data_IF_425342976421
#
_entry.id   IF_425342976421
#
_cell.length_a   1.000
_cell.length_b   1.000
_cell.length_c   1.000
_cell.angle_alpha   90.00
_cell.angle_beta   90.00
_cell.angle_gamma   90.00
#
_symmetry.space_group_name_H-M   'P 1'
#
loop_
_entity.id
_entity.type
_entity.pdbx_description
1 polymer ?
#
# COMPACT_ATOMS: atom_id res chain seq x y z
N UNK A 1 3.82 -11.37 15.00
CA UNK A 1 4.08 -11.20 16.20
C UNK A 1 5.30 -10.45 16.83
N UNK A 2 6.28 -10.63 16.25
CA UNK A 2 7.46 -10.02 16.90
C UNK A 2 7.56 -8.52 16.38
N UNK A 3 7.23 -7.95 15.89
CA UNK A 3 6.88 -6.66 15.69
C UNK A 3 5.75 -6.11 16.56
N UNK A 4 4.93 -6.66 16.73
CA UNK A 4 4.24 -6.17 18.46
C UNK A 4 5.10 -6.15 19.54
N UNK A 5 5.51 -7.06 19.45
CA UNK A 5 6.75 -6.99 20.82
C UNK A 5 7.70 -6.26 20.89
N UNK A 6 8.30 -5.67 19.64
CA UNK A 6 9.20 -4.48 19.36
C UNK A 6 8.46 -3.60 19.67
N UNK A 7 6.95 -3.26 19.40
CA UNK A 7 6.32 -1.98 19.64
C UNK A 7 5.97 -1.89 20.87
N UNK A 8 5.62 -2.81 21.78
CA UNK A 8 5.30 -2.73 23.22
C UNK A 8 6.90 -2.61 24.04
N UNK A 9 7.55 -2.72 23.44
CA UNK A 9 9.40 -2.23 24.32
C UNK A 9 9.37 -1.27 24.04
N UNK A 10 8.98 -0.33 22.81
CA UNK A 10 9.72 0.69 22.53
C UNK A 10 9.31 1.93 23.34
N UNK A 11 7.75 1.05 23.78
CA UNK A 11 6.75 2.18 23.93
C UNK A 11 6.70 2.58 25.40
N UNK A 12 6.81 1.59 25.78
CA UNK A 12 6.63 0.91 27.63
C UNK A 12 8.00 0.56 27.99
N UNK A 13 8.78 1.65 28.38
CA UNK A 13 9.86 1.02 29.55
C UNK A 13 9.72 0.20 30.33
N UNK A 14 8.49 -0.43 31.47
CA UNK A 14 8.35 -1.35 32.51
C UNK A 14 8.49 -2.25 31.89
N UNK A 15 7.53 -2.49 30.63
CA UNK A 15 7.71 -4.14 29.65
C UNK A 15 8.91 -4.49 29.10
N UNK A 16 9.99 -3.47 29.12
CA UNK A 16 10.77 -3.65 27.85
C UNK A 16 12.13 -4.63 28.25
N UNK A 17 12.16 -4.72 29.74
CA UNK A 17 13.17 -6.20 30.20
C UNK A 17 12.44 -7.77 29.59
N UNK A 18 11.35 -7.57 29.50
CA UNK A 18 10.90 -8.62 29.54
C UNK A 18 10.09 -9.00 28.01
N UNK A 19 10.37 -7.80 27.28
CA UNK A 19 10.28 -7.77 25.86
C UNK A 19 11.55 -8.42 25.46
N UNK A 20 12.70 -7.58 26.06
CA UNK A 20 14.18 -8.54 25.52
C UNK A 20 14.47 -9.06 25.46
N UNK A 21 13.84 -10.07 26.48
CA UNK A 21 14.09 -11.60 26.99
C UNK A 21 13.12 -12.56 26.06
N UNK A 22 12.12 -11.98 25.25
CA UNK A 22 11.03 -12.65 24.65
C UNK A 22 11.70 -12.49 22.95
N UNK A 23 12.02 -11.25 22.66
CA UNK A 23 13.08 -11.35 21.31
C UNK A 23 14.26 -12.08 21.42
N UNK A 24 15.18 -12.36 22.36
CA UNK A 24 15.96 -13.40 22.54
C UNK A 24 15.84 -14.89 22.34
N UNK A 25 14.60 -15.11 22.70
CA UNK A 25 14.05 -16.36 22.88
C UNK A 25 13.80 -16.58 21.02
N UNK A 26 13.09 -15.55 20.17
CA UNK A 26 12.79 -15.73 18.57
C UNK A 26 14.18 -15.30 17.80
N UNK A 27 14.89 -15.26 18.84
CA UNK A 27 16.34 -15.09 17.54
C UNK A 27 16.51 -16.71 17.68
N UNK A 28 15.96 -18.05 18.37
CA UNK A 28 16.02 -19.25 18.20
C UNK A 28 15.16 -20.40 17.58
N UNK A 29 13.82 -19.18 16.62
CA UNK A 29 12.85 -19.79 15.90
C UNK A 29 13.76 -20.23 14.79
N UNK A 30 12.75 -21.37 14.09
CA UNK A 30 13.21 -22.20 13.35
C UNK A 30 13.23 -20.96 11.67
N UNK A 31 12.29 -20.20 11.66
CA UNK A 31 11.99 -19.39 10.28
C UNK A 31 12.99 -18.23 10.47
N UNK A 32 14.07 -18.33 9.58
CA UNK A 32 15.13 -16.88 9.53
C UNK A 32 14.55 -15.93 9.61
N UNK A 33 13.11 -15.39 8.81
CA UNK A 33 12.54 -14.12 8.60
C UNK A 33 12.27 -13.35 10.26
N UNK A 34 11.71 -14.34 11.25
CA UNK A 34 11.32 -14.25 12.55
C UNK A 34 12.64 -13.93 13.59
N UNK A 35 13.68 -14.46 12.90
CA UNK A 35 14.62 -14.54 13.66
C UNK A 35 15.37 -13.33 12.83
N UNK A 36 15.72 -12.62 12.10
CA UNK A 36 16.33 -11.55 11.25
C UNK A 36 15.74 -10.69 12.23
N UNK A 37 14.09 -10.28 11.98
CA UNK A 37 13.37 -9.14 12.88
C UNK A 37 13.54 -9.51 14.20
N UNK A 38 13.81 -10.59 14.73
CA UNK A 38 14.23 -10.72 16.16
C UNK A 38 15.47 -9.95 17.07
N UNK A 39 16.23 -10.66 15.90
CA UNK A 39 17.59 -9.91 15.86
C UNK A 39 17.76 -8.32 15.74
N UNK A 40 17.27 -7.93 14.69
CA UNK A 40 17.34 -6.60 14.40
C UNK A 40 16.51 -5.60 15.71
N UNK A 41 15.56 -5.68 16.30
CA UNK A 41 14.35 -4.97 16.86
C UNK A 41 14.94 -5.47 18.31
N UNK A 42 15.75 -6.65 18.50
CA UNK A 42 16.58 -6.51 19.67
C UNK A 42 17.59 -5.44 20.19
N UNK A 43 18.27 -5.26 18.84
CA UNK A 43 19.34 -4.16 19.09
C UNK A 43 19.21 -3.17 18.63
N UNK A 44 17.91 -2.65 18.08
CA UNK A 44 16.99 -1.34 18.50
C UNK A 44 17.00 -1.05 19.37
N UNK A 45 16.42 -1.70 20.43
CA UNK A 45 15.60 -1.46 21.74
C UNK A 45 17.07 -1.38 22.85
N UNK A 46 18.29 -1.94 22.52
CA UNK A 46 19.09 -2.13 23.62
C UNK A 46 20.22 -1.13 23.42
N UNK A 47 20.15 -0.18 22.56
CA UNK A 47 20.22 1.31 22.04
C UNK A 47 19.64 2.24 23.49
N UNK A 48 18.43 1.93 23.89
CA UNK A 48 17.48 2.56 24.34
C UNK A 48 17.15 4.37 24.31
N UNK A 49 17.11 4.74 23.11
CA UNK A 49 16.85 5.56 21.84
C UNK A 49 15.76 5.46 21.69
N UNK A 50 14.88 6.65 21.75
CA UNK A 50 13.78 7.00 20.92
C UNK A 50 13.81 7.05 19.58
N UNK A 51 14.54 8.39 19.21
CA UNK A 51 14.83 8.86 17.75
C UNK A 51 14.79 6.95 17.00
N UNK A 52 15.73 5.84 17.50
CA UNK A 52 15.88 5.05 16.64
C UNK A 52 14.65 3.77 16.70
N UNK A 53 14.33 4.03 18.14
CA UNK A 53 12.91 3.62 18.04
C UNK A 53 11.29 3.86 16.69
N UNK A 54 11.78 5.64 16.65
CA UNK A 54 10.71 6.33 15.69
C UNK A 54 11.09 5.62 14.43
N UNK A 55 12.81 5.46 14.03
CA UNK A 55 13.26 5.29 12.63
C UNK A 55 12.92 3.93 11.96
N UNK A 56 13.24 3.21 12.82
CA UNK A 56 12.75 1.60 12.81
C UNK A 56 12.05 0.75 13.16
N UNK A 57 11.10 1.27 14.46
CA UNK A 57 9.96 0.32 14.65
C UNK A 57 9.10 0.77 14.43
N UNK A 58 8.54 1.97 14.47
CA UNK A 58 7.02 2.70 14.26
C UNK A 58 6.89 3.10 13.03
N UNK A 59 8.49 3.61 11.94
CA UNK A 59 8.38 3.98 10.17
C UNK A 59 9.10 3.24 9.96
N UNK A 60 7.76 2.38 8.95
CA UNK A 60 7.94 1.66 7.93
C UNK A 60 9.17 2.06 6.68
N UNK A 61 9.24 1.32 5.71
CA UNK A 61 9.83 2.07 4.47
C UNK A 61 9.16 2.96 3.66
N UNK A 62 9.25 4.70 3.55
CA UNK A 62 8.70 5.57 3.26
C UNK A 62 8.55 5.55 2.03
N UNK A 63 9.11 5.01 1.48
CA UNK A 63 9.23 5.02 -0.39
C UNK A 63 8.16 4.23 -0.78
N UNK A 64 7.80 4.30 -1.69
CA UNK A 64 7.08 3.46 -2.75
C UNK A 64 7.92 2.27 -3.48
N UNK A 65 7.54 0.98 -3.16
CA UNK A 65 8.13 -0.44 -4.00
C UNK A 65 8.05 -0.16 -5.14
N UNK A 66 7.26 0.04 -6.01
CA UNK A 66 6.95 0.28 -7.38
C UNK A 66 7.87 1.72 -8.17
N UNK A 67 7.60 2.71 -7.03
CA UNK A 67 8.68 3.90 -7.17
C UNK A 67 10.21 3.41 -7.24
N UNK A 68 10.41 2.52 -6.42
CA UNK A 68 12.36 2.31 -5.79
C UNK A 68 12.52 1.20 -6.65
N UNK A 69 11.79 0.46 -7.33
CA UNK A 69 12.14 -0.36 -8.25
C UNK A 69 12.18 -0.45 -9.43
N UNK A 70 11.16 1.00 -10.04
CA UNK A 70 12.33 1.71 -11.49
C UNK A 70 12.90 2.57 -11.28
N UNK A 71 12.94 3.30 -9.95
CA UNK A 71 14.15 4.20 -9.77
C UNK A 71 16.02 3.17 -9.55
N UNK A 72 15.92 2.12 -9.47
CA UNK A 72 16.98 1.28 -9.25
C UNK A 72 17.10 0.82 -10.72
N UNK A 73 16.03 0.47 -10.91
CA UNK A 73 16.00 -0.16 -12.61
C UNK A 73 16.97 0.90 -13.69
N UNK A 74 16.17 2.01 -13.26
CA UNK A 74 17.13 3.03 -14.23
C UNK A 74 18.23 3.48 -13.75
N UNK A 75 19.28 3.15 -12.62
CA UNK A 75 19.88 3.33 -12.54
C UNK A 75 21.75 2.32 -12.90
N UNK A 76 20.53 0.87 -12.78
CA UNK A 76 21.64 0.22 -13.26
C UNK A 76 21.89 0.36 -15.14
N UNK A 77 20.74 1.29 -15.85
CA UNK A 77 20.62 1.42 -16.81
C UNK A 77 21.84 2.49 -17.88
N UNK A 78 21.79 3.09 -16.75
CA UNK A 78 22.73 4.80 -16.68
C UNK A 78 23.60 4.41 -15.57
N UNK A 79 24.77 3.61 -16.17
CA UNK A 79 26.07 4.41 -15.06
C UNK A 79 26.16 5.40 -14.58
N UNK A 80 26.51 5.32 -13.54
CA UNK A 80 26.88 6.54 -12.49
C UNK A 80 27.93 6.42 -11.88
N UNK A 81 28.43 6.75 -12.00
CA UNK A 81 29.96 7.45 -10.28
C UNK A 81 29.45 7.25 -9.55
N UNK A 82 27.93 8.34 -8.82
CA UNK A 82 27.53 8.58 -7.97
C UNK A 82 26.43 7.80 -7.29
N UNK A 83 26.71 7.14 -5.88
CA UNK A 83 25.79 6.40 -5.54
C UNK A 83 23.92 6.53 -5.60
N UNK A 84 23.34 5.27 -5.48
CA UNK A 84 22.20 5.58 -5.56
C UNK A 84 21.59 6.19 -4.53
N UNK A 85 20.30 7.05 -4.54
CA UNK A 85 20.17 8.11 -3.45
C UNK A 85 18.38 7.78 -3.09
N UNK A 86 18.51 6.68 -2.06
CA UNK A 86 16.61 6.83 -1.86
C UNK A 86 15.51 7.73 -1.80
N UNK A 87 16.36 9.11 -1.17
CA UNK A 87 15.41 10.42 -1.77
C UNK A 87 15.11 10.67 -3.21
N UNK A 88 15.34 10.09 -4.20
CA UNK A 88 15.26 10.58 -5.10
C UNK A 88 13.77 9.47 -5.77
N UNK A 89 13.29 8.22 -5.25
CA UNK A 89 12.50 7.64 -4.90
C UNK A 89 10.74 8.48 -4.30
N UNK A 90 10.27 8.52 -4.76
CA UNK A 90 8.49 9.07 -4.82
C UNK A 90 8.45 8.27 -2.93
N UNK A 91 7.60 8.80 -2.56
CA UNK A 91 7.04 8.68 -0.86
C UNK A 91 5.87 7.77 -1.10
N UNK A 92 5.73 6.59 -0.57
CA UNK A 92 4.39 5.56 -0.37
C UNK A 92 3.31 6.16 -0.98
N UNK A 93 2.89 7.27 -0.66
CA UNK A 93 1.75 8.25 -0.19
C UNK A 93 1.20 8.60 -1.34
N UNK A 94 2.37 9.26 -2.46
CA UNK A 94 2.25 9.74 -3.79
C UNK A 94 1.31 8.75 -4.60
N UNK A 95 -0.22 9.26 -5.02
CA UNK A 95 -1.29 8.80 -6.27
C UNK A 95 -0.49 8.07 -6.90
N UNK A 96 0.01 7.03 -7.76
CA UNK A 96 0.86 6.00 -8.70
C UNK A 96 -0.16 6.63 -9.80
N UNK A 97 0.35 7.51 -10.28
CA UNK A 97 -0.94 7.95 -11.92
C UNK A 97 0.05 7.18 -12.87
N UNK A 98 0.09 6.03 -13.38
CA UNK A 98 0.66 5.94 -14.20
C UNK A 98 -0.08 6.45 -15.97
N UNK A 99 0.54 7.77 -15.61
CA UNK A 99 0.83 8.21 -17.03
C UNK A 99 1.01 7.39 -18.53
N UNK A 100 0.25 6.23 -18.83
CA UNK A 100 0.73 6.30 -19.84
C UNK A 100 0.98 7.02 -21.13
N UNK A 101 1.73 7.37 -21.04
CA UNK A 101 1.94 8.96 -22.34
C UNK A 101 1.26 8.24 -23.92
N UNK A 102 0.18 8.39 -23.90
CA UNK A 102 -0.16 8.19 -25.23
C UNK A 102 -0.18 9.54 -26.29
N UNK A 103 0.60 9.50 -27.12
CA UNK A 103 0.89 10.48 -28.28
C UNK A 103 -0.17 11.74 -28.74
N UNK A 104 -0.46 12.73 -28.51
CA UNK A 104 -1.71 13.46 -29.31
C UNK A 104 -1.36 13.93 -30.47
N UNK A 105 -2.27 13.55 -31.12
CA UNK A 105 -3.02 13.80 -32.59
C UNK A 105 -4.10 14.45 -32.30
N UNK A 106 -4.27 15.81 -32.41
CA UNK A 106 -5.01 16.46 -32.52
C UNK A 106 -6.22 16.45 -33.63
N UNK A 107 -7.18 16.12 -33.67
CA UNK A 107 -8.24 16.87 -34.75
C UNK A 107 -9.72 16.76 -34.00
N UNK A 108 -10.61 18.12 -34.02
CA UNK A 108 -11.05 18.63 -33.38
C UNK A 108 -13.26 18.53 -34.12
N UNK A 109 -13.37 17.33 -33.05
CA UNK A 109 -15.05 17.68 -33.74
C UNK A 109 -15.73 17.33 -32.08
N UNK A 110 -17.22 17.59 -32.05
CA UNK A 110 -18.26 18.41 -31.49
C UNK A 110 -18.33 17.75 -29.87
N UNK A 111 -18.47 18.62 -29.18
CA UNK A 111 -18.60 18.32 -27.77
C UNK A 111 -20.26 17.39 -27.53
N UNK A 112 -19.67 16.11 -27.52
CA UNK A 112 -21.40 15.07 -27.04
C UNK A 112 -20.09 15.15 -25.27
N UNK A 113 -20.87 15.83 -24.44
CA UNK A 113 -21.07 15.75 -23.38
C UNK A 113 -20.37 14.35 -22.62
N UNK A 114 -19.48 13.67 -22.16
CA UNK A 114 -19.08 12.56 -22.15
C UNK A 114 -19.87 12.55 -20.68
N UNK A 115 -20.49 10.84 -20.87
CA UNK A 115 -21.21 10.70 -19.47
C UNK A 115 -20.30 10.15 -18.31
N UNK A 116 -20.73 11.23 -17.13
CA UNK A 116 -20.38 10.73 -15.92
C UNK A 116 -20.19 9.67 -15.56
N UNK A 117 -18.91 9.11 -14.97
CA UNK A 117 -18.75 7.65 -14.38
C UNK A 117 -19.90 7.22 -13.44
N UNK A 118 -20.47 8.30 -13.35
CA UNK A 118 -21.83 7.66 -12.37
C UNK A 118 -22.95 7.54 -13.23
N UNK A 119 -23.07 7.95 -14.21
CA UNK A 119 -23.87 7.46 -15.03
C UNK A 119 -23.33 5.81 -15.96
N UNK A 120 -22.19 5.66 -16.44
CA UNK A 120 -22.12 4.81 -16.48
C UNK A 120 -22.44 3.44 -15.49
N UNK A 121 -22.11 3.54 -14.54
CA UNK A 121 -22.18 3.02 -13.34
C UNK A 121 -23.59 2.56 -13.52
N UNK A 122 -24.65 3.50 -13.10
CA UNK A 122 -25.82 3.50 -13.36
C UNK A 122 -26.57 2.35 -14.13
N UNK A 123 -26.35 3.19 -15.49
CA UNK A 123 -26.60 2.01 -16.37
C UNK A 123 -26.14 0.41 -16.62
N UNK A 124 -24.64 0.43 -15.92
CA UNK A 124 -24.27 -1.59 -16.43
C UNK A 124 -25.07 -1.93 -15.00
N UNK A 125 -25.57 -1.55 -13.61
CA UNK A 125 -26.15 -2.04 -12.54
C UNK A 125 -27.62 -1.86 -13.19
N UNK A 126 -27.94 -1.01 -13.82
CA UNK A 126 -29.68 -1.19 -14.12
C UNK A 126 -29.43 -2.55 -15.24
N UNK A 127 -28.59 -2.59 -15.92
CA UNK A 127 -28.57 -4.36 -16.91
C UNK A 127 -28.74 -5.87 -15.87
N UNK A 128 -28.48 -5.19 -15.09
CA UNK A 128 -28.62 -6.76 -14.07
C UNK A 128 -29.95 -7.15 -13.13
N UNK A 129 -30.80 -8.27 -14.07
CA UNK A 129 -32.17 -8.03 -13.82
C UNK A 129 -31.97 -8.37 -11.94
N UNK A 130 -31.29 -8.84 -10.66
CA UNK A 130 -31.38 -9.03 -9.83
C UNK A 130 -31.35 -7.50 -8.63
N UNK A 131 -31.32 -6.68 -9.64
CA UNK A 131 -30.77 -5.17 -9.00
C UNK A 131 -31.79 -4.35 -9.09
N UNK A 132 -32.64 -4.61 -9.99
CA UNK A 132 -34.06 -3.81 -10.29
C UNK A 132 -34.79 -3.31 -9.14
N UNK A 133 -34.66 -3.67 -7.80
CA UNK A 133 -35.40 -3.22 -6.95
C UNK A 133 -34.42 -2.20 -5.61
N UNK A 134 -33.45 -2.19 -6.57
CA UNK A 134 -32.51 -1.39 -5.10
C UNK A 134 -32.76 -0.23 -5.18
N UNK A 135 -32.82 0.33 -6.68
CA UNK A 135 -33.41 2.29 -6.75
C UNK A 135 -32.30 2.72 -7.65
N UNK A 136 -32.10 4.28 -7.24
CA UNK A 136 -30.98 5.11 -7.94
C UNK A 136 -29.74 4.61 -6.86
N UNK A 137 -28.51 4.63 -7.86
CA UNK A 137 -27.68 4.69 -7.29
C UNK A 137 -26.93 5.68 -6.69
N UNK A 138 -26.98 5.76 -5.66
CA UNK A 138 -26.69 7.17 -4.70
C UNK A 138 -24.51 7.43 -4.87
N UNK A 139 -23.93 6.48 -4.81
CA UNK A 139 -22.54 6.76 -5.10
C UNK A 139 -21.78 5.52 -5.69
N UNK A 140 -20.76 5.54 -6.27
CA UNK A 140 -19.36 4.35 -5.89
C UNK A 140 -18.21 5.54 -5.47
N UNK A 141 -17.69 4.03 -4.91
CA UNK A 141 -16.33 4.75 -4.55
C UNK A 141 -15.30 4.53 -5.42
N UNK A 142 -14.02 5.03 -5.31
CA UNK A 142 -12.63 4.29 -6.30
C UNK A 142 -12.52 3.01 -5.96
N UNK A 143 -11.90 2.32 -6.98
CA UNK A 143 -11.66 1.26 -6.72
C UNK A 143 -10.34 0.37 -5.69
N UNK A 144 -10.83 -0.45 -4.58
CA UNK A 144 -9.86 -0.78 -3.99
C UNK A 144 -9.17 -2.22 -4.35
N UNK A 145 -7.86 -2.10 -4.12
CA UNK A 145 -7.08 -3.52 -4.19
C UNK A 145 -7.16 -4.32 -3.29
N UNK A 146 -8.25 -5.75 -3.58
CA UNK A 146 -8.31 -6.63 -2.73
C UNK A 146 -7.34 -7.96 -2.62
N UNK A 147 -6.58 -8.14 -3.55
CA UNK A 147 -5.29 -9.07 -3.96
C UNK A 147 -4.20 -8.62 -3.76
N UNK A 148 -2.68 -9.01 -3.35
CA UNK A 148 -1.68 -8.68 -3.65
C UNK A 148 -1.54 -8.65 -5.53
N UNK A 149 -0.30 -7.69 -5.73
CA UNK A 149 -0.36 -7.77 -7.19
C UNK A 149 0.76 -9.03 -7.51
N UNK A 150 1.11 -9.67 -6.97
CA UNK A 150 2.00 -10.75 -7.82
C UNK A 150 1.27 -12.78 -7.47
N UNK A 151 -0.25 -12.29 -6.91
CA UNK A 151 -0.96 -13.51 -6.99
C UNK A 151 -1.69 -13.60 -8.57
N UNK A 152 -2.16 -14.47 -8.47
CA UNK A 152 -3.25 -15.57 -9.52
C UNK A 152 -4.13 -14.85 -10.03
N UNK A 153 -4.65 -14.03 -9.12
CA UNK A 153 -5.68 -13.31 -9.02
C UNK A 153 -5.29 -11.55 -8.71
N UNK A 154 -6.15 -10.75 -9.70
CA UNK A 154 -6.34 -9.51 -9.73
C UNK A 154 -7.54 -8.97 -9.00
N UNK A 155 -7.87 -8.53 -8.34
CA UNK A 155 -9.43 -7.87 -7.60
C UNK A 155 -9.06 -6.79 -6.97
N UNK A 156 -10.14 -6.27 -8.04
CA UNK A 156 -10.58 -4.94 -7.17
C UNK A 156 -11.61 -4.83 -6.86
N UNK A 157 -12.06 -4.15 -5.40
CA UNK A 157 -13.71 -4.11 -5.55
C UNK A 157 -13.89 -2.53 -5.64
N UNK A 158 -15.32 -2.25 -6.01
CA UNK A 158 -16.34 -0.58 -6.09
C UNK A 158 -17.45 -0.95 -5.17
N UNK A 159 -17.54 -0.10 -3.98
CA UNK A 159 -18.62 -0.15 -3.33
C UNK A 159 -19.34 0.99 -4.52
N UNK A 160 -21.13 0.38 -4.41
CA UNK A 160 -22.17 0.65 -4.70
C UNK A 160 -23.09 1.05 -3.91
N UNK A 161 -22.98 2.58 -3.37
CA UNK A 161 -24.45 2.51 -2.50
C UNK A 161 -25.50 3.05 -3.00
N UNK A 162 -26.80 2.39 -2.56
CA UNK A 162 -28.15 2.63 -2.65
C UNK A 162 -28.81 3.13 -1.43
N UNK A 163 -30.05 3.62 -1.74
CA UNK A 163 -31.02 3.82 -0.58
C UNK A 163 -30.98 2.84 0.63
N UNK A 164 -30.80 1.72 0.38
CA UNK A 164 -31.00 0.54 1.58
C UNK A 164 -30.41 -0.61 1.66
N UNK A 165 -29.16 -0.29 0.20
CA UNK A 165 -28.43 -1.08 0.04
C UNK A 165 -26.77 -0.92 -0.16
N UNK A 166 -26.19 -1.90 -0.39
CA UNK A 166 -24.98 -1.88 -0.90
C UNK A 166 -24.71 -3.00 -1.78
N UNK A 167 -24.12 -2.20 -2.91
CA UNK A 167 -23.33 -3.60 -3.89
C UNK A 167 -21.63 -3.49 -4.11
N UNK A 168 -21.54 -4.53 -4.19
CA UNK A 168 -19.48 -4.88 -4.13
C UNK A 168 -19.20 -5.28 -5.70
N UNK A 169 -18.88 -4.35 -5.86
CA UNK A 169 -18.70 -4.69 -7.80
C UNK A 169 -16.93 -5.43 -7.94
#
# INVERSE_FOLDING_TARGET
AVSALAKFGAQNENLLPSILVLLQRCMMDSDDEVRDRATFYLNVLQQRQLALNAAYIFNGLTVSVPGMEKALHQYTLEPSEKPFDMKTVPLATAPIFEQKAEIALVTSKPEKVAPSRQDIFQEQLAAIPEFKGLGPLFKSSEPVQLTEAETEYFVRCIKHVFPAHIVFQ
#
